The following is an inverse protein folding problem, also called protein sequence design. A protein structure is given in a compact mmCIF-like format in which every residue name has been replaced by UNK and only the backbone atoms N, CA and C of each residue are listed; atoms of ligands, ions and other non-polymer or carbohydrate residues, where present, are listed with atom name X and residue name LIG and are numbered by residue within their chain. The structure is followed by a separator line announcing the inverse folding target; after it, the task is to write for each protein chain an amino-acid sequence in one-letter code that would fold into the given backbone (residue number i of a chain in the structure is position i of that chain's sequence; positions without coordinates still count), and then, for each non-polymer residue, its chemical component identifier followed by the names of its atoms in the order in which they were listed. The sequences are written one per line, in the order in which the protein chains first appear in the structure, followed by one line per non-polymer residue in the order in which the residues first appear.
data_IF_158712665825
#
_entry.id   IF_158712665825
#
_cell.length_a   1.000
_cell.length_b   1.000
_cell.length_c   1.000
_cell.angle_alpha   90.00
_cell.angle_beta   90.00
_cell.angle_gamma   90.00
#
_symmetry.space_group_name_H-M   'P 1'
#
loop_
_entity.id
_entity.type
_entity.pdbx_description
1 polymer ?
#
# COMPACT_ATOMS: atom_id res chain seq x y z
N UNK A 1 15.09 12.11 -1.85
CA UNK A 1 14.37 12.54 -3.38
C UNK A 1 13.35 14.12 -2.38
N UNK A 2 13.31 14.83 -3.39
CA UNK A 2 12.32 16.36 -3.07
C UNK A 2 11.46 16.41 -2.80
N UNK A 3 10.51 17.75 -2.32
CA UNK A 3 9.00 17.72 -2.31
C UNK A 3 8.98 18.89 -3.86
N UNK A 4 9.90 18.71 -4.41
CA UNK A 4 9.83 19.88 -5.23
C UNK A 4 10.88 19.77 -6.81
N UNK A 5 11.42 20.03 -7.89
CA UNK A 5 12.38 19.63 -8.51
C UNK A 5 13.49 20.04 -8.51
N UNK A 6 14.12 20.74 -7.30
CA UNK A 6 15.25 21.31 -6.66
C UNK A 6 15.63 20.78 -5.24
N UNK A 7 17.20 20.40 -4.95
CA UNK A 7 17.63 20.24 -3.88
C UNK A 7 16.88 21.49 -2.62
N UNK A 8 16.90 22.55 -3.07
CA UNK A 8 16.47 22.97 -1.81
C UNK A 8 15.25 24.16 -2.37
N UNK A 9 15.43 25.27 -1.59
CA UNK A 9 14.04 26.34 -1.61
C UNK A 9 14.64 27.03 -2.92
N UNK A 10 13.62 27.41 -3.87
CA UNK A 10 14.07 28.25 -5.00
C UNK A 10 13.08 28.80 -5.20
N UNK A 11 12.80 30.10 -5.32
CA UNK A 11 11.31 31.29 -4.79
C UNK A 11 11.22 31.17 -5.96
N UNK A 12 11.23 30.68 -7.64
CA UNK A 12 10.59 30.34 -9.13
C UNK A 12 10.35 28.91 -9.23
N UNK A 13 10.83 27.90 -8.23
CA UNK A 13 9.94 26.72 -8.18
C UNK A 13 8.79 26.70 -7.86
N UNK A 14 7.94 26.05 -8.73
CA UNK A 14 6.56 25.99 -8.66
C UNK A 14 5.99 24.69 -9.31
N UNK A 15 6.60 23.75 -9.22
CA UNK A 15 6.63 22.34 -9.40
C UNK A 15 6.78 21.78 -8.44
N UNK A 16 5.39 21.58 -7.64
CA UNK A 16 5.55 20.87 -6.33
C UNK A 16 4.97 19.88 -6.28
N UNK A 17 5.09 18.59 -6.07
CA UNK A 17 4.47 17.23 -5.75
C UNK A 17 3.24 17.18 -5.31
N UNK A 18 2.34 16.78 -5.30
CA UNK A 18 1.20 16.53 -4.71
C UNK A 18 1.49 15.24 -3.91
N UNK A 19 0.41 15.46 -2.46
CA UNK A 19 0.55 14.68 -1.43
C UNK A 19 0.02 13.28 -2.10
N UNK A 20 -0.49 12.77 -2.90
CA UNK A 20 -0.85 11.87 -3.92
C UNK A 20 1.04 11.08 -4.39
N UNK A 21 1.37 11.59 -4.88
CA UNK A 21 2.64 11.38 -5.79
C UNK A 21 3.61 10.91 -4.61
N UNK A 22 3.68 11.29 -3.66
CA UNK A 22 4.53 11.03 -2.43
C UNK A 22 4.00 9.77 -1.87
N UNK A 23 2.72 9.84 -1.64
CA UNK A 23 2.54 8.60 -0.47
C UNK A 23 3.04 7.82 -1.65
N UNK A 24 2.09 8.02 -3.04
CA UNK A 24 2.30 6.70 -3.95
C UNK A 24 3.82 6.48 -4.15
N UNK A 25 4.31 6.62 -4.09
CA UNK A 25 6.09 6.46 -3.78
C UNK A 25 6.71 5.71 -2.34
N UNK A 26 5.82 6.61 -1.34
CA UNK A 26 6.31 5.81 0.04
C UNK A 26 5.73 4.09 0.12
N UNK A 27 4.63 4.07 -0.24
CA UNK A 27 3.67 3.14 -0.34
C UNK A 27 5.29 1.75 -1.35
N UNK A 28 4.83 2.47 -2.77
CA UNK A 28 6.49 1.72 -3.36
C UNK A 28 7.59 1.41 -2.83
N UNK A 29 8.22 2.66 -2.00
CA UNK A 29 9.29 2.11 -1.32
C UNK A 29 9.52 1.14 -0.38
N UNK A 30 8.34 1.34 0.61
CA UNK A 30 8.39 0.33 1.99
C UNK A 30 7.66 -1.14 1.54
N UNK A 31 6.83 -1.09 0.08
CA UNK A 31 7.02 -2.82 -0.40
C UNK A 31 7.88 -3.15 -0.65
N UNK A 32 9.23 -2.32 -1.25
CA UNK A 32 10.10 -3.47 -1.52
C UNK A 32 11.19 -3.68 -0.24
N UNK A 33 10.74 -3.12 0.88
CA UNK A 33 11.90 -3.20 2.16
C UNK A 33 12.55 -1.93 2.28
N UNK A 34 12.09 -1.16 1.12
CA UNK A 34 13.23 0.52 1.52
C UNK A 34 13.11 1.47 2.60
N UNK A 35 13.40 2.33 2.70
CA UNK A 35 13.34 3.51 3.19
C UNK A 35 13.18 5.03 2.52
N UNK A 36 12.37 5.83 2.72
CA UNK A 36 12.15 7.27 1.78
C UNK A 36 13.05 7.77 3.01
N UNK A 37 13.79 8.45 2.27
CA UNK A 37 14.60 10.09 2.44
C UNK A 37 13.73 10.65 1.99
N UNK A 38 12.52 11.98 2.18
CA UNK A 38 12.25 12.95 1.41
C UNK A 38 12.81 14.56 2.78
N UNK A 39 13.06 15.06 1.21
CA UNK A 39 14.14 16.71 1.68
C UNK A 39 13.06 17.01 1.27
N UNK A 40 13.12 18.66 2.01
CA UNK A 40 12.60 19.39 2.68
C UNK A 40 13.54 20.91 2.12
N UNK A 41 13.18 21.94 1.27
CA UNK A 41 13.41 23.15 1.07
C UNK A 41 12.98 24.29 2.06
N UNK A 42 13.56 24.81 3.75
CA UNK A 42 13.29 25.96 4.26
C UNK A 42 13.60 27.28 3.36
N UNK A 43 12.93 28.30 3.70
CA UNK A 43 13.20 29.36 3.29
C UNK A 43 14.33 30.08 3.71
N UNK A 44 14.84 31.20 3.44
CA UNK A 44 15.92 31.70 4.17
C UNK A 44 15.97 32.15 5.67
N UNK A 45 14.69 32.55 5.89
CA UNK A 45 14.17 32.84 7.23
C UNK A 45 13.68 31.35 7.99
N UNK A 46 14.14 30.41 7.38
CA UNK A 46 14.01 28.96 8.04
C UNK A 46 12.39 28.56 7.91
N UNK A 47 11.51 29.43 7.75
CA UNK A 47 10.16 28.79 7.68
C UNK A 47 10.21 27.82 6.58
N UNK A 48 9.17 26.63 6.28
CA UNK A 48 8.90 25.85 5.83
C UNK A 48 7.41 26.23 4.57
N UNK A 49 7.68 26.33 3.17
CA UNK A 49 7.12 27.17 2.30
C UNK A 49 5.60 25.93 2.48
N UNK A 50 4.59 26.40 2.38
CA UNK A 50 2.83 26.06 2.53
C UNK A 50 2.53 24.56 1.92
N UNK A 51 3.51 24.76 0.90
CA UNK A 51 3.42 23.68 -0.18
C UNK A 51 3.57 22.20 0.37
N UNK A 52 5.14 22.33 0.63
CA UNK A 52 5.80 21.82 1.61
C UNK A 52 4.79 21.22 3.16
N UNK A 53 4.22 21.98 3.96
CA UNK A 53 3.69 21.76 4.65
C UNK A 53 2.29 20.72 4.65
N UNK A 54 1.93 21.32 3.49
CA UNK A 54 0.70 20.28 3.33
C UNK A 54 1.25 18.95 3.06
N UNK A 55 2.13 18.72 2.22
CA UNK A 55 2.17 17.19 1.73
C UNK A 55 3.12 16.91 3.07
N UNK A 56 3.72 17.08 3.86
CA UNK A 56 3.93 16.41 5.29
C UNK A 56 2.81 16.43 5.91
N UNK A 57 1.46 17.29 6.04
CA UNK A 57 1.12 17.19 7.46
C UNK A 57 0.00 16.15 6.35
N UNK A 58 -0.22 15.82 5.13
CA UNK A 58 -0.65 14.57 4.51
C UNK A 58 -0.76 13.76 4.27
N UNK A 59 0.87 13.69 4.32
CA UNK A 59 1.71 12.46 4.49
C UNK A 59 1.64 11.43 6.13
N UNK A 60 1.85 12.76 6.92
CA UNK A 60 1.63 12.39 8.18
C UNK A 60 0.19 12.19 8.83
N UNK A 61 -0.44 12.74 8.29
CA UNK A 61 -1.89 12.07 8.66
C UNK A 61 -2.61 10.70 7.99
N UNK A 62 -2.05 10.37 6.77
CA UNK A 62 -2.08 9.14 6.09
C UNK A 62 -1.42 7.77 6.83
N UNK A 63 -0.36 7.96 7.42
CA UNK A 63 1.05 7.47 7.78
C UNK A 63 0.24 6.84 8.95
N UNK A 64 -0.28 7.89 9.82
CA UNK A 64 -1.42 7.59 11.56
C UNK A 64 -2.10 6.57 11.09
N UNK A 65 -2.85 6.74 9.64
CA UNK A 65 -4.19 5.61 9.79
C UNK A 65 -3.42 4.05 9.62
N UNK A 66 -1.76 4.35 8.65
CA UNK A 66 -1.73 3.13 8.12
C UNK A 66 -0.40 2.47 9.09
N UNK A 67 -0.05 3.08 9.91
CA UNK A 67 1.32 2.74 10.71
C UNK A 67 1.16 1.57 10.46
N UNK A 68 0.56 0.09 11.09
CA UNK A 68 0.59 -0.82 10.93
C UNK A 68 0.99 -1.69 9.87
N UNK A 69 0.50 -1.37 8.39
CA UNK A 69 1.39 -2.00 7.33
C UNK A 69 2.42 -1.01 6.81
N UNK A 70 3.21 -0.08 7.75
CA UNK A 70 4.12 0.34 7.22
C UNK A 70 5.83 0.53 7.96
N UNK A 71 5.32 0.66 9.86
CA UNK A 71 6.08 0.53 10.56
C UNK A 71 6.28 -1.25 11.30
N UNK A 72 7.60 -1.43 11.15
CA UNK A 72 8.15 -3.09 11.33
C UNK A 72 7.06 -4.01 10.39
N UNK A 73 6.73 -3.41 9.79
CA UNK A 73 6.11 -4.68 8.38
C UNK A 73 7.56 -4.93 7.18
N UNK A 74 7.79 -6.30 6.83
CA UNK A 74 8.53 -6.62 6.06
C UNK A 74 7.88 -6.20 4.57
N UNK A 75 8.90 -6.12 3.87
CA UNK A 75 8.52 -6.10 2.04
C UNK A 75 7.38 -7.29 1.74
N UNK A 76 6.76 -6.60 0.50
CA UNK A 76 5.49 -7.44 0.29
C UNK A 76 5.60 -8.71 -0.93
N UNK A 77 4.33 -9.14 -1.19
CA UNK A 77 4.26 -10.48 -1.60
C UNK A 77 4.98 -9.61 -3.37
N UNK A 78 5.57 -10.91 -3.90
CA UNK A 78 6.20 -10.54 -5.61
C UNK A 78 5.34 -10.29 -6.64
N UNK A 79 5.93 -9.46 -7.31
CA UNK A 79 5.19 -8.93 -8.55
C UNK A 79 4.06 -9.65 -9.25
N UNK A 80 2.85 -9.48 -9.64
CA UNK A 80 1.83 -9.92 -10.43
C UNK A 80 1.12 -10.46 -9.64
N UNK A 81 1.03 -10.52 -8.36
CA UNK A 81 0.26 -11.31 -7.73
C UNK A 81 -1.06 -10.25 -6.66
N UNK A 82 -0.80 -9.21 -7.13
CA UNK A 82 -1.54 -8.29 -6.97
C UNK A 82 -1.06 -6.82 -7.73
N UNK A 83 -1.76 -6.14 -8.21
CA UNK A 83 -1.44 -4.56 -9.46
C UNK A 83 -0.88 -3.96 -8.66
N UNK A 84 -0.80 -3.69 -7.18
CA UNK A 84 -0.25 -2.48 -6.12
C UNK A 84 0.94 -2.85 -5.01
N UNK A 85 1.34 -2.21 -4.53
CA UNK A 85 2.57 -2.11 -3.65
C UNK A 85 1.77 -3.13 -2.54
N UNK A 86 2.44 -4.21 -1.74
CA UNK A 86 2.26 -4.99 -0.51
C UNK A 86 3.33 -4.59 0.60
N UNK A 87 3.08 -4.80 1.83
CA UNK A 87 3.74 -5.36 2.96
C UNK A 87 2.91 -6.68 3.51
N UNK A 88 4.33 -6.84 4.37
CA UNK A 88 3.75 -8.12 5.09
C UNK A 88 3.72 -7.68 6.73
N UNK A 89 3.67 -8.12 7.55
CA UNK A 89 3.33 -8.53 8.85
C UNK A 89 4.65 -8.85 9.63
N UNK A 90 5.45 -8.56 10.28
CA UNK A 90 6.65 -8.93 11.18
C UNK A 90 6.39 -10.75 11.10
N UNK A 91 5.27 -11.23 11.53
CA UNK A 91 5.10 -12.58 12.02
C UNK A 91 4.32 -13.03 10.38
N UNK A 92 4.80 -12.34 9.17
CA UNK A 92 4.27 -12.91 8.18
C UNK A 92 2.37 -13.20 8.41
N UNK A 93 1.69 -13.31 8.82
CA UNK A 93 0.42 -13.79 9.08
C UNK A 93 -0.68 -12.71 9.03
N UNK A 94 -0.50 -10.90 8.43
CA UNK A 94 -0.97 -10.50 7.73
C UNK A 94 -0.78 -10.18 6.56
N UNK A 95 -0.64 -9.73 5.55
CA UNK A 95 -1.03 -8.87 4.51
C UNK A 95 -1.41 -8.14 4.00
N UNK A 96 -0.97 -6.90 3.95
CA UNK A 96 -1.41 -5.19 3.38
C UNK A 96 -1.13 -5.27 2.21
N UNK A 97 -2.52 -4.82 1.32
CA UNK A 97 -2.61 -4.56 0.00
C UNK A 97 -2.69 -3.00 0.05
N UNK A 98 -1.64 -1.79 -0.15
CA UNK A 98 -2.15 -0.51 -0.82
C UNK A 98 -3.07 -0.61 -2.21
N UNK A 99 -4.00 -0.25 -2.34
CA UNK A 99 -4.77 -0.02 -3.25
C UNK A 99 -4.82 1.44 -3.71
N UNK A 100 -4.36 1.48 -4.83
CA UNK A 100 -3.87 3.29 -5.53
C UNK A 100 -4.75 3.38 -6.32
N UNK A 101 -5.58 4.50 -6.37
CA UNK A 101 -6.26 5.27 -6.76
C UNK A 101 -7.99 4.83 -6.43
N UNK A 102 -8.83 5.57 -6.84
CA UNK A 102 -10.16 5.61 -6.48
C UNK A 102 -10.86 3.95 -7.43
N UNK A 103 -10.94 3.25 -6.73
CA UNK A 103 -11.32 1.71 -7.67
C UNK A 103 -13.03 1.83 -7.31
N UNK A 104 -13.57 1.21 -8.31
CA UNK A 104 -15.02 1.50 -8.85
C UNK A 104 -15.86 0.10 -8.36
N UNK A 105 -14.98 -0.92 -7.91
CA UNK A 105 -15.66 -2.64 -7.31
C UNK A 105 -14.88 -2.91 -6.93
N UNK A 106 -14.17 -4.40 -7.62
CA UNK A 106 -13.56 -5.40 -7.27
C UNK A 106 -11.68 -5.12 -7.55
N UNK A 107 -11.33 -5.40 -6.27
CA UNK A 107 -9.97 -6.10 -6.80
C UNK A 107 -9.56 -7.62 -6.49
N UNK A 108 -8.42 -8.14 -7.01
CA UNK A 108 -8.43 -9.28 -7.34
C UNK A 108 -6.30 -9.24 -6.50
N UNK A 109 -6.42 -10.43 -6.21
CA UNK A 109 -5.39 -10.87 -5.43
C UNK A 109 -5.19 -12.48 -5.88
N UNK A 110 -4.24 -12.67 -7.22
CA UNK A 110 -3.62 -14.08 -7.42
C UNK A 110 -3.06 -14.65 -6.41
N UNK A 111 -2.96 -16.24 -6.26
CA UNK A 111 -2.11 -16.91 -6.04
C UNK A 111 -1.86 -17.17 -4.54
N UNK A 112 -2.79 -16.53 -3.79
CA UNK A 112 -3.08 -16.45 -2.33
C UNK A 112 -3.11 -18.18 -1.60
N UNK A 113 -2.56 -18.70 -1.31
CA UNK A 113 -3.12 -20.43 -0.57
C UNK A 113 -3.59 -19.78 0.38
N UNK A 114 -3.03 -19.15 0.99
CA UNK A 114 -3.97 -19.19 2.70
C UNK A 114 -5.28 -19.21 2.65
N UNK A 115 -5.95 -19.22 3.74
CA UNK A 115 -7.21 -18.77 4.36
C UNK A 115 -7.11 -17.78 5.02
N UNK A 116 -8.35 -16.95 4.31
CA UNK A 116 -8.09 -15.08 4.93
C UNK A 116 -9.09 -15.70 6.01
N UNK A 117 -8.65 -15.08 7.16
CA UNK A 117 -9.97 -14.83 8.28
C UNK A 117 -10.67 -14.07 8.08
N UNK A 118 -10.12 -12.96 7.92
CA UNK A 118 -10.72 -11.57 8.40
C UNK A 118 -9.99 -9.96 7.15
N UNK A 119 -11.11 -9.84 6.48
CA UNK A 119 -10.62 -8.41 5.60
C UNK A 119 -11.18 -7.32 6.35
N UNK A 120 -9.86 -6.12 6.37
CA UNK A 120 -10.35 -4.45 7.04
C UNK A 120 -9.91 -3.45 6.34
N UNK A 121 -10.54 -2.54 6.07
CA UNK A 121 -9.52 -1.26 5.79
C UNK A 121 -9.05 -0.86 7.07
N UNK A 122 -7.85 -0.33 6.96
CA UNK A 122 -7.10 -0.01 8.02
C UNK A 122 -7.46 1.68 8.02
N UNK A 123 -7.58 1.87 9.21
CA UNK A 123 -7.79 3.64 9.43
C UNK A 123 -9.28 4.17 9.42
N UNK A 124 -10.30 3.00 9.05
CA UNK A 124 -11.76 3.00 9.59
C UNK A 124 -12.27 1.68 9.82
N UNK A 125 -11.50 0.69 10.20
CA UNK A 125 -12.17 -0.87 10.55
C UNK A 125 -12.89 -1.25 9.73
N UNK A 126 -13.09 -0.93 8.71
CA UNK A 126 -14.73 -1.63 8.46
C UNK A 126 -14.29 -2.68 7.52
N UNK A 127 -15.00 -3.94 7.78
CA UNK A 127 -15.26 -5.25 7.90
C UNK A 127 -15.53 -5.42 6.07
N UNK A 128 -14.48 -6.09 5.13
CA UNK A 128 -14.53 -6.18 3.95
C UNK A 128 -15.29 -8.17 3.25
N UNK A 129 -16.14 -7.71 2.19
CA UNK A 129 -16.03 -9.71 1.68
C UNK A 129 -15.57 -9.92 1.00
N UNK A 130 -15.15 -11.27 1.03
CA UNK A 130 -13.88 -11.28 -0.51
C UNK A 130 -14.56 -12.95 -1.14
N UNK A 131 -14.53 -13.00 -2.17
CA UNK A 131 -15.20 -14.23 -2.33
C UNK A 131 -13.78 -15.34 -3.30
N UNK A 132 -13.53 -16.38 -3.40
CA UNK A 132 -12.36 -17.25 -4.13
C UNK A 132 -13.13 -17.22 -5.38
N UNK A 133 -12.78 -17.78 -6.40
CA UNK A 133 -12.82 -18.03 -7.73
C UNK A 133 -12.15 -18.89 -8.62
N UNK A 134 -12.53 -19.90 -8.92
CA UNK A 134 -11.67 -21.06 -9.82
C UNK A 134 -10.63 -21.74 -8.75
N UNK A 135 -11.29 -21.97 -7.59
CA UNK A 135 -10.81 -22.98 -6.77
C UNK A 135 -11.34 -24.67 -7.14
N UNK A 136 -10.44 -25.52 -7.51
CA UNK A 136 -10.98 -26.78 -7.58
C UNK A 136 -10.60 -27.62 -7.15
N UNK A 137 -10.97 -29.07 -6.69
CA UNK A 137 -11.13 -29.79 -5.67
C UNK A 137 -9.53 -30.67 -5.82
N UNK A 138 -9.72 -31.12 -6.96
CA UNK A 138 -8.53 -31.96 -7.82
C UNK A 138 -7.32 -30.87 -8.21
N UNK A 139 -6.85 -29.58 -7.64
CA UNK A 139 -6.03 -28.87 -7.95
C UNK A 139 -5.07 -28.02 -6.97
N UNK A 140 -4.20 -28.18 -7.07
CA UNK A 140 -3.44 -27.14 -5.93
C UNK A 140 -3.32 -25.60 -5.72
N UNK A 141 -4.05 -25.53 -7.15
CA UNK A 141 -4.36 -23.89 -7.56
C UNK A 141 -5.51 -23.24 -6.46
N UNK A 142 -4.81 -22.07 -5.72
CA UNK A 142 -5.59 -21.67 -4.64
C UNK A 142 -6.84 -20.99 -5.32
N UNK A 143 -7.24 -20.70 -6.46
CA UNK A 143 -8.36 -19.67 -7.11
C UNK A 143 -7.38 -18.48 -7.05
N UNK A 144 -8.84 -17.59 -7.24
CA UNK A 144 -8.34 -15.99 -7.26
C UNK A 144 -9.39 -15.46 -6.29
N UNK A 145 -8.58 -14.46 -5.72
CA UNK A 145 -9.30 -13.77 -4.30
C UNK A 145 -10.06 -12.53 -5.29
N UNK A 146 -11.14 -12.17 -4.92
CA UNK A 146 -11.74 -11.30 -5.08
C UNK A 146 -12.10 -10.35 -4.00
N UNK A 147 -11.65 -8.66 -3.65
CA UNK A 147 -12.66 -8.55 -2.71
C UNK A 147 -13.14 -6.87 -3.26
N UNK A 148 -14.43 -7.15 -2.65
CA UNK A 148 -15.52 -5.84 -2.88
C UNK A 148 -14.97 -4.80 -2.08
N UNK A 149 -14.78 -3.21 -2.64
CA UNK A 149 -14.19 -2.20 -2.02
C UNK A 149 -15.69 -1.07 -1.95
N UNK A 150 -16.14 -0.84 -1.18
CA UNK A 150 -16.88 0.24 -1.44
C UNK A 150 -16.30 1.45 -1.41
N UNK A 151 -17.12 2.53 -2.28
CA UNK A 151 -16.35 3.56 -2.44
C UNK A 151 -16.21 5.15 -1.07
N UNK A 152 -17.57 4.36 -0.39
CA UNK A 152 -17.29 5.22 0.92
C UNK A 152 -16.38 4.61 2.18
N UNK A 153 -15.63 3.47 1.89
CA UNK A 153 -15.02 2.99 2.96
C UNK A 153 -13.55 3.19 2.38
N UNK A 154 -12.95 4.35 1.11
CA UNK A 154 -12.02 4.23 0.53
C UNK A 154 -11.03 5.79 1.55
N UNK A 155 -9.59 5.56 1.44
CA UNK A 155 -9.32 6.68 2.06
C UNK A 155 -9.35 7.36 0.39
N UNK A 156 -8.80 8.77 0.77
CA UNK A 156 -8.69 10.30 0.04
C UNK A 156 -7.61 10.04 -1.14
N UNK A 157 -6.40 8.90 -0.44
CA UNK A 157 -5.38 9.27 -0.99
C UNK A 157 -5.03 7.43 -1.60
N UNK A 158 -4.54 6.57 -0.89
CA UNK A 158 -3.96 5.25 -0.66
C UNK A 158 -4.55 4.33 0.09
N UNK A 159 -6.05 3.59 -0.18
CA UNK A 159 -6.73 2.40 0.52
C UNK A 159 -5.62 1.53 0.89
N UNK A 160 -5.73 1.30 2.15
CA UNK A 160 -5.15 -0.09 2.59
C UNK A 160 -5.81 -1.02 3.41
N UNK A 161 -5.96 -2.41 2.88
CA UNK A 161 -6.47 -3.06 3.41
C UNK A 161 -5.26 -4.51 3.95
N UNK A 162 -6.18 -4.88 5.51
CA UNK A 162 -5.17 -5.48 5.92
C UNK A 162 -5.86 -7.07 5.87
N UNK A 163 -5.37 -7.88 5.23
CA UNK A 163 -5.74 -9.51 5.13
C UNK A 163 -5.14 -10.30 6.42
N UNK A 164 -5.90 -10.88 7.17
CA UNK A 164 -5.43 -11.83 8.20
C UNK A 164 -5.71 -12.96 7.60
N UNK A 165 -4.77 -13.78 8.35
CA UNK A 165 -4.21 -15.04 7.55
C UNK A 165 -4.21 -16.23 8.71
N UNK A 166 -4.43 -17.19 8.30
CA UNK A 166 -4.67 -18.56 8.89
C UNK A 166 -3.06 -19.09 9.49
N UNK A 167 -1.76 -18.91 8.84
CA UNK A 167 -0.66 -18.87 8.94
C UNK A 167 0.02 -18.00 7.78
N UNK A 168 1.31 -18.12 8.05
CA UNK A 168 2.29 -17.19 7.25
C UNK A 168 2.16 -17.19 5.96
N UNK A 169 1.89 -15.75 5.11
CA UNK A 169 2.40 -16.06 3.72
C UNK A 169 2.69 -16.77 2.55
N UNK A 170 1.65 -17.39 2.26
CA UNK A 170 2.22 -18.61 1.39
C UNK A 170 1.78 -18.44 -0.07
N UNK A 171 2.44 -18.48 -1.03
CA UNK A 171 1.92 -17.99 -2.44
C UNK A 171 2.12 -19.22 -3.46
N UNK A 172 0.92 -19.86 -3.84
CA UNK A 172 1.52 -20.84 -4.79
C UNK A 172 2.19 -20.43 -6.03
N UNK A 173 2.98 -21.33 -5.99
CA UNK A 173 4.53 -21.13 -7.32
C UNK A 173 3.75 -22.28 -8.21
N UNK A 174 3.34 -21.96 -10.01
CA UNK A 174 3.22 -22.89 -10.61
C UNK A 174 4.40 -24.09 -10.96
N UNK A 175 4.70 -25.52 -11.42
CA UNK A 175 5.36 -25.62 -12.08
C UNK A 175 5.76 -25.29 -13.01
N UNK A 176 7.07 -24.56 -13.45
CA UNK A 176 7.41 -23.69 -14.83
C UNK A 176 7.52 -22.06 -14.74
N UNK A 177 7.20 -22.10 -13.21
CA UNK A 177 7.77 -20.56 -12.91
C UNK A 177 9.32 -20.37 -12.94
N UNK A 178 9.91 -19.77 -13.87
CA UNK A 178 11.43 -18.99 -13.30
C UNK A 178 11.43 -18.49 -12.26
N UNK A 179 12.51 -18.95 -11.17
CA UNK A 179 12.96 -19.17 -10.50
C UNK A 179 13.78 -17.50 -9.79
#
# INVERSE_FOLDING_TARGET
MTTNNNWGYRKTDTAWKTPYEIIALFADVVSTGGNLLLDIGPREDGTIPKEQRLILTELGAWNKKHEKAIFGSLGGIAPGHFYGPTTISKDSTSLFLFVQGQTSGTIMVKGLSNHIKEITVLGNGTKLKHKVVGKISWSPVPGLVYIDIPKGVQDKYITVLELKLDKPVTLYRGKGGFD
#
